data_IF_214458783882
#
_entry.id   IF_214458783882
#
_cell.length_a   1.000
_cell.length_b   1.000
_cell.length_c   1.000
_cell.angle_alpha   90.00
_cell.angle_beta   90.00
_cell.angle_gamma   90.00
#
_symmetry.space_group_name_H-M   'P 1'
#
loop_
_entity.id
_entity.type
_entity.pdbx_description
1 polymer ?
#
# COMPACT_ATOMS: atom_id res chain seq x y z
N UNK A 1 27.35 7.41 -6.62
CA UNK A 1 27.05 5.93 -7.74
C UNK A 1 27.72 5.44 -7.07
N UNK A 2 27.48 3.99 -6.27
CA UNK A 2 27.89 2.71 -5.82
C UNK A 2 27.68 1.70 -6.36
N UNK A 3 28.99 0.72 -6.74
CA UNK A 3 29.11 -0.24 -6.94
C UNK A 3 29.30 -1.34 -6.04
N UNK A 4 28.14 -2.48 -5.77
CA UNK A 4 28.07 -3.13 -4.68
C UNK A 4 28.15 -4.67 -5.39
N UNK A 5 29.31 -5.19 -4.19
CA UNK A 5 29.54 -6.57 -4.62
C UNK A 5 28.33 -7.72 -4.79
N UNK A 6 28.37 -8.62 -5.64
CA UNK A 6 27.55 -9.58 -5.39
C UNK A 6 26.99 -10.36 -4.51
N UNK A 7 27.95 -10.25 -3.43
CA UNK A 7 27.59 -11.19 -2.17
C UNK A 7 26.75 -10.55 -1.27
N UNK A 8 26.29 -9.42 -1.42
CA UNK A 8 24.93 -8.50 -0.62
C UNK A 8 23.77 -9.04 -1.16
N UNK A 9 23.13 -9.61 -2.27
CA UNK A 9 22.20 -9.65 -3.21
C UNK A 9 21.58 -11.37 -2.55
N UNK A 10 20.26 -11.46 -1.89
CA UNK A 10 19.68 -12.81 -1.41
C UNK A 10 19.65 -14.10 -3.14
N UNK A 11 20.17 -14.90 -2.57
CA UNK A 11 19.71 -15.85 -4.02
C UNK A 11 18.45 -15.99 -4.30
N UNK A 12 18.30 -15.95 -5.90
CA UNK A 12 17.01 -16.02 -6.32
C UNK A 12 16.00 -17.16 -5.79
N UNK A 13 14.82 -16.52 -5.08
CA UNK A 13 13.89 -17.66 -4.93
C UNK A 13 13.58 -18.99 -5.85
N UNK A 14 13.57 -20.45 -5.74
CA UNK A 14 12.99 -21.09 -7.11
C UNK A 14 12.54 -20.59 -7.95
N UNK A 15 12.23 -20.86 -9.33
CA UNK A 15 11.14 -20.52 -10.09
C UNK A 15 10.95 -18.98 -10.63
N UNK A 16 11.76 -18.13 -10.46
CA UNK A 16 11.94 -16.64 -10.85
C UNK A 16 13.52 -16.95 -11.90
N UNK A 17 13.42 -18.44 -12.80
CA UNK A 17 14.63 -18.47 -13.59
C UNK A 17 14.74 -17.96 -14.82
N UNK A 18 13.28 -17.53 -14.88
CA UNK A 18 12.77 -17.43 -16.84
C UNK A 18 13.38 -16.20 -17.32
N UNK A 19 14.06 -15.24 -16.69
CA UNK A 19 14.41 -13.70 -16.82
C UNK A 19 15.80 -13.51 -16.37
N UNK A 20 15.89 -14.23 -15.46
CA UNK A 20 17.63 -13.65 -14.64
C UNK A 20 18.76 -14.15 -14.91
N UNK A 21 18.98 -15.12 -16.15
CA UNK A 21 20.29 -15.96 -16.24
C UNK A 21 20.86 -14.80 -17.01
N UNK A 22 20.64 -13.76 -17.77
CA UNK A 22 21.94 -12.64 -18.36
C UNK A 22 22.64 -11.76 -17.37
N UNK A 23 21.86 -11.51 -16.05
CA UNK A 23 22.81 -10.18 -15.25
C UNK A 23 23.97 -10.45 -14.91
N UNK A 24 25.18 -9.78 -15.10
CA UNK A 24 26.48 -10.03 -14.96
C UNK A 24 26.56 -8.98 -13.24
N UNK A 25 26.70 -9.88 -12.26
CA UNK A 25 26.15 -9.11 -10.69
C UNK A 25 27.23 -8.35 -10.78
N UNK A 26 28.92 -8.14 -10.91
CA UNK A 26 29.91 -7.69 -11.21
C UNK A 26 29.67 -6.18 -11.99
N UNK A 27 28.70 -5.87 -12.37
CA UNK A 27 27.98 -4.85 -13.83
C UNK A 27 26.65 -4.34 -13.03
N UNK A 28 26.79 -4.45 -11.95
CA UNK A 28 25.32 -3.81 -11.46
C UNK A 28 25.37 -2.32 -10.70
N UNK A 29 25.20 -1.36 -11.31
CA UNK A 29 25.71 -0.02 -10.67
C UNK A 29 23.97 -0.06 -9.88
N UNK A 30 24.45 1.35 -8.52
CA UNK A 30 23.34 1.10 -7.68
C UNK A 30 23.81 3.18 -7.68
N UNK A 31 22.79 3.66 -8.19
CA UNK A 31 22.34 5.21 -7.69
C UNK A 31 21.56 5.25 -6.31
N UNK A 32 22.16 6.33 -5.54
CA UNK A 32 21.49 5.67 -4.32
C UNK A 32 21.35 7.04 -3.81
N UNK A 33 20.33 7.80 -3.31
CA UNK A 33 19.80 8.88 -3.09
C UNK A 33 19.17 8.29 -1.24
N UNK A 34 20.04 9.32 -0.68
CA UNK A 34 20.38 9.32 1.30
C UNK A 34 19.52 10.62 1.58
N UNK A 35 18.24 10.37 2.27
CA UNK A 35 17.41 11.27 2.75
C UNK A 35 17.61 11.38 4.66
N UNK A 36 18.71 12.57 5.25
CA UNK A 36 18.93 12.31 6.12
C UNK A 36 17.57 12.50 7.39
N UNK A 37 18.04 11.80 8.67
CA UNK A 37 16.88 12.02 9.36
C UNK A 37 17.11 13.29 9.97
N UNK A 38 15.99 13.78 10.99
CA UNK A 38 15.76 15.57 11.27
C UNK A 38 17.13 15.24 12.07
N UNK A 39 17.64 16.89 12.08
CA UNK A 39 18.79 16.67 12.64
C UNK A 39 20.16 15.88 12.74
N UNK A 40 20.02 14.94 11.62
CA UNK A 40 21.58 14.56 10.78
C UNK A 40 21.92 15.33 10.26
N UNK A 41 23.20 15.04 10.14
CA UNK A 41 24.04 15.43 9.19
C UNK A 41 24.20 14.22 7.54
N UNK A 42 24.77 14.90 6.50
CA UNK A 42 24.78 14.17 5.23
C UNK A 42 26.20 13.07 5.36
N UNK A 43 27.02 13.49 5.89
CA UNK A 43 27.93 12.60 6.60
C UNK A 43 27.86 11.71 6.76
N UNK A 44 27.41 11.79 7.94
CA UNK A 44 26.31 10.47 9.09
C UNK A 44 25.34 9.40 8.11
N UNK A 45 24.25 10.32 7.45
CA UNK A 45 23.55 10.19 6.64
C UNK A 45 24.20 8.81 6.09
N UNK A 46 25.15 9.28 5.00
CA UNK A 46 25.99 8.53 4.10
C UNK A 46 26.67 7.32 4.30
N UNK A 47 27.46 7.47 5.94
CA UNK A 47 27.86 6.74 6.62
C UNK A 47 26.75 5.10 6.70
N UNK A 48 26.24 5.66 7.74
CA UNK A 48 24.58 4.93 7.91
C UNK A 48 23.94 4.17 7.00
N UNK A 49 23.79 4.89 5.69
CA UNK A 49 23.35 4.52 4.46
C UNK A 49 24.32 3.62 3.72
N UNK A 50 25.44 3.84 3.76
CA UNK A 50 27.06 2.80 3.48
C UNK A 50 26.48 1.33 4.21
N UNK A 51 26.43 1.46 5.30
CA UNK A 51 26.49 -0.02 6.11
C UNK A 51 24.94 -0.73 6.32
N UNK A 52 23.96 0.14 5.84
CA UNK A 52 22.62 -0.22 4.97
C UNK A 52 22.68 -1.31 3.72
N UNK A 53 23.34 -0.80 2.68
CA UNK A 53 23.75 -1.10 1.25
C UNK A 53 24.24 -2.56 1.92
N UNK A 54 25.80 -2.21 2.62
CA UNK A 54 26.19 -3.34 2.79
C UNK A 54 26.07 -4.69 3.82
N UNK A 55 24.99 -4.66 4.32
CA UNK A 55 24.39 -5.50 5.58
C UNK A 55 22.91 -5.72 5.17
N UNK A 56 22.13 -5.10 4.77
CA UNK A 56 20.46 -5.64 4.41
C UNK A 56 20.27 -6.03 3.02
N UNK A 57 19.63 -6.92 2.91
CA UNK A 57 19.07 -7.86 2.19
C UNK A 57 19.02 -6.78 1.09
N UNK A 58 19.03 -6.65 0.09
CA UNK A 58 18.54 -5.72 -1.08
C UNK A 58 17.67 -6.44 -1.77
N UNK A 59 16.74 -5.06 -2.06
CA UNK A 59 15.41 -5.16 -3.07
C UNK A 59 15.64 -5.99 -4.12
N UNK A 60 15.01 -6.88 -3.96
CA UNK A 60 14.96 -8.09 -5.94
C UNK A 60 14.75 -6.73 -6.72
N UNK A 61 16.05 -7.04 -7.54
CA UNK A 61 15.74 -6.33 -9.08
C UNK A 61 14.90 -6.41 -9.71
N UNK A 62 13.35 -5.75 -9.68
CA UNK A 62 12.62 -5.48 -10.87
C UNK A 62 13.49 -3.96 -11.71
N UNK A 63 14.94 -4.69 -12.20
CA UNK A 63 15.47 -3.45 -12.76
C UNK A 63 15.46 -3.77 -14.16
N UNK A 64 15.30 -2.61 -15.43
CA UNK A 64 15.15 -2.94 -16.76
C UNK A 64 17.11 -3.39 -17.29
N UNK A 65 16.82 -4.04 -17.55
CA UNK A 65 18.27 -4.40 -18.03
C UNK A 65 18.66 -4.39 -19.53
N UNK A 66 19.81 -4.20 -19.86
CA UNK A 66 20.70 -4.15 -21.18
C UNK A 66 21.00 -5.46 -21.86
N UNK A 67 20.67 -6.16 -22.76
CA UNK A 67 20.96 -6.84 -23.33
C UNK A 67 22.59 -7.49 -23.46
N UNK A 68 23.16 -6.34 -22.75
CA UNK A 68 24.57 -6.84 -22.01
C UNK A 68 25.15 -7.02 -21.06
N UNK A 69 24.10 -7.92 -20.41
CA UNK A 69 23.83 -8.03 -18.88
C UNK A 69 24.07 -6.83 -17.74
N UNK A 70 24.31 -5.77 -17.93
CA UNK A 70 24.17 -4.80 -17.18
C UNK A 70 22.73 -3.96 -16.54
N UNK A 71 23.31 -3.61 -15.53
CA UNK A 71 21.52 -3.27 -14.56
C UNK A 71 21.86 -1.97 -14.05
N UNK A 72 21.43 -1.12 -13.97
CA UNK A 72 21.05 0.39 -13.15
C UNK A 72 20.32 0.48 -11.96
N UNK A 73 20.49 0.56 -11.09
CA UNK A 73 19.39 0.37 -9.79
C UNK A 73 18.92 2.01 -9.58
N UNK A 74 17.48 2.41 -9.32
CA UNK A 74 18.01 3.59 -8.30
C UNK A 74 16.94 3.42 -6.96
N UNK A 75 17.88 4.06 -6.02
CA UNK A 75 17.39 3.54 -4.57
C UNK A 75 17.35 4.28 -4.05
N UNK A 76 16.09 4.82 -2.78
CA UNK A 76 16.03 5.84 -2.24
C UNK A 76 16.29 4.97 -1.13
N UNK A 77 17.12 5.93 0.14
CA UNK A 77 17.13 5.26 1.62
C UNK A 77 16.76 6.83 2.26
N UNK A 78 15.55 6.44 2.99
CA UNK A 78 15.05 7.74 4.25
C UNK A 78 15.32 7.43 5.32
N UNK A 79 15.90 7.98 6.15
CA UNK A 79 16.49 7.39 7.68
C UNK A 79 15.75 8.55 8.77
N UNK A 80 15.20 7.35 9.48
CA UNK A 80 14.23 8.13 10.85
C UNK A 80 15.21 7.61 12.08
N UNK A 81 15.13 8.61 12.85
CA UNK A 81 15.92 8.48 14.05
C UNK A 81 14.76 8.79 15.29
N UNK A 82 14.79 7.70 15.69
CA UNK A 82 13.69 7.40 17.08
C UNK A 82 14.17 6.86 18.01
N UNK A 83 13.47 7.38 19.32
CA UNK A 83 13.67 6.57 20.85
C UNK A 83 12.31 5.73 20.67
N UNK A 84 12.76 4.48 20.78
CA UNK A 84 11.35 3.64 20.98
C UNK A 84 11.03 3.92 22.14
N UNK A 85 11.55 4.62 23.31
CA UNK A 85 10.97 4.50 24.48
C UNK A 85 12.25 5.65 25.16
N UNK A 86 11.72 6.12 26.65
CA UNK A 86 13.09 6.77 27.63
C UNK A 86 14.17 6.14 27.93
N UNK A 87 14.03 4.72 27.71
CA UNK A 87 14.90 3.63 27.99
C UNK A 87 15.49 3.30 26.95
N UNK A 88 15.43 2.88 25.61
CA UNK A 88 15.44 3.02 24.60
C UNK A 88 17.17 3.42 23.95
N UNK A 89 17.53 2.47 23.42
CA UNK A 89 18.93 3.34 22.57
C UNK A 89 18.29 3.93 21.17
N UNK A 90 19.17 5.02 20.93
CA UNK A 90 19.16 5.83 20.08
C UNK A 90 19.05 4.92 18.86
N UNK A 91 17.41 4.43 17.78
CA UNK A 91 17.16 3.96 16.91
C UNK A 91 17.14 4.48 15.83
N UNK A 92 17.83 3.56 14.62
CA UNK A 92 17.90 4.49 13.36
C UNK A 92 16.70 3.28 12.50
N UNK A 93 15.70 3.48 11.91
CA UNK A 93 15.02 3.36 10.70
C UNK A 93 15.22 3.72 8.91
N UNK A 94 15.92 2.83 8.33
CA UNK A 94 16.33 3.10 6.84
C UNK A 94 15.03 2.73 6.63
N UNK A 95 14.19 2.95 5.60
CA UNK A 95 13.28 2.49 4.32
C UNK A 95 13.73 3.18 3.26
N UNK A 96 14.05 1.91 2.57
CA UNK A 96 15.15 1.70 1.21
C UNK A 96 14.24 1.19 0.54
N UNK A 97 13.76 1.51 -0.82
CA UNK A 97 12.98 1.37 -1.32
C UNK A 97 13.56 2.27 -2.98
N UNK A 98 12.79 1.42 -4.39
CA UNK A 98 13.03 1.88 -5.71
C UNK A 98 12.50 3.37 -6.27
N UNK A 99 13.12 3.83 -7.32
CA UNK A 99 12.89 4.79 -7.97
C UNK A 99 12.89 4.78 -9.59
N UNK A 100 11.76 5.84 -9.83
CA UNK A 100 10.94 6.35 -9.28
C UNK A 100 9.84 5.98 -8.42
N UNK A 101 9.51 4.28 -8.56
CA UNK A 101 8.13 4.12 -8.40
C UNK A 101 8.55 3.22 -6.92
N UNK A 102 7.88 3.47 -5.74
CA UNK A 102 8.24 3.07 -4.51
C UNK A 102 7.64 1.86 -4.49
N UNK A 103 7.56 1.05 -5.46
CA UNK A 103 6.47 -0.29 -5.86
C UNK A 103 7.22 -1.82 -5.00
N UNK A 104 8.48 -1.37 -4.19
CA UNK A 104 8.72 -2.39 -3.44
C UNK A 104 10.37 -1.72 -2.40
N UNK A 105 9.93 -2.27 -1.41
CA UNK A 105 10.95 -1.62 -0.07
C UNK A 105 11.19 -2.65 1.13
N UNK A 106 12.34 -2.00 1.69
CA UNK A 106 12.81 -2.90 3.13
C UNK A 106 12.76 -1.85 3.93
N UNK A 107 12.20 -2.52 5.69
CA UNK A 107 12.95 -1.57 6.42
C UNK A 107 14.83 -1.95 6.99
N UNK A 108 15.40 -1.05 7.51
CA UNK A 108 16.61 -1.70 8.35
C UNK A 108 16.45 -1.25 9.39
N UNK A 109 16.72 -2.08 10.60
CA UNK A 109 16.50 -1.56 11.95
C UNK A 109 18.14 -1.89 12.61
N UNK A 110 18.41 -0.53 13.24
CA UNK A 110 19.87 -0.24 14.01
C UNK A 110 19.52 0.82 15.44
N UNK A 111 20.34 0.14 15.77
CA UNK A 111 20.34 0.68 17.64
C UNK A 111 21.99 1.38 17.47
N UNK A 112 22.31 2.38 18.38
CA UNK A 112 23.10 2.99 18.46
C UNK A 112 23.70 2.60 19.87
N UNK A 113 24.88 1.67 19.66
CA UNK A 113 25.52 1.01 20.54
C UNK A 113 26.97 1.77 20.70
N UNK A 114 27.17 2.17 22.08
CA UNK A 114 28.41 3.02 21.60
C UNK A 114 28.20 4.40 21.13
N UNK A 115 29.45 4.43 20.08
CA UNK A 115 29.67 5.61 19.50
C UNK A 115 28.79 5.15 17.71
N UNK A 116 28.26 4.05 17.88
CA UNK A 116 28.25 3.06 16.27
C UNK A 116 26.32 2.93 16.20
N UNK A 117 25.92 3.08 14.82
CA UNK A 117 24.76 2.07 14.79
C UNK A 117 24.86 0.91 14.43
N UNK A 118 24.04 -0.20 15.03
CA UNK A 118 24.47 -1.82 14.85
C UNK A 118 22.94 -2.14 14.07
N UNK A 119 23.41 -2.49 12.68
CA UNK A 119 22.13 -3.24 11.93
C UNK A 119 22.24 -4.58 13.07
N UNK A 120 20.87 -4.64 13.38
CA UNK A 120 19.74 -5.73 14.20
C UNK A 120 18.71 -6.88 13.05
N UNK A 121 18.59 -6.02 12.33
CA UNK A 121 17.13 -6.90 11.43
C UNK A 121 17.56 -5.98 10.41
N UNK A 122 16.12 -6.34 9.32
CA UNK A 122 15.93 -5.90 8.05
C UNK A 122 14.32 -6.84 7.96
N UNK A 123 13.45 -5.82 7.71
CA UNK A 123 11.99 -6.60 7.20
C UNK A 123 12.07 -7.82 5.99
N UNK A 124 10.40 -8.17 5.67
CA UNK A 124 10.49 -8.50 4.45
C UNK A 124 10.49 -7.38 3.57
N UNK A 125 9.84 -8.11 2.37
CA UNK A 125 9.76 -6.90 1.45
C UNK A 125 7.97 -6.27 0.91
N UNK A 126 7.72 -5.11 1.07
CA UNK A 126 6.57 -4.85 0.94
C UNK A 126 6.22 -3.98 -0.16
N UNK A 127 5.14 -3.92 -0.97
CA UNK A 127 4.89 -3.12 -2.20
C UNK A 127 4.41 -1.22 -1.94
N UNK A 128 4.86 -0.79 -0.79
CA UNK A 128 4.06 0.58 -0.07
C UNK A 128 5.13 1.65 -0.33
N UNK A 129 4.22 2.84 -0.34
CA UNK A 129 4.84 3.75 -0.80
C UNK A 129 4.32 5.16 0.19
N UNK A 130 4.74 4.48 1.68
CA UNK A 130 4.58 4.89 3.01
C UNK A 130 5.65 5.83 3.98
N UNK A 131 5.26 6.28 4.46
CA UNK A 131 6.18 6.92 5.68
C UNK A 131 5.73 6.08 6.74
N UNK A 132 6.88 5.44 7.79
CA UNK A 132 6.41 4.93 8.69
C UNK A 132 6.30 5.74 9.87
N UNK A 133 5.11 5.45 10.69
CA UNK A 133 4.86 6.39 12.19
C UNK A 133 5.18 5.03 13.07
N UNK A 134 5.26 5.62 14.26
CA UNK A 134 5.85 4.56 15.45
C UNK A 134 4.61 4.58 17.01
N UNK A 135 4.27 3.84 17.60
CA UNK A 135 3.29 3.90 18.31
C UNK A 135 3.37 2.77 18.94
N UNK A 136 2.77 2.54 19.73
CA UNK A 136 3.07 1.62 21.07
C UNK A 136 1.77 0.34 20.76
N UNK A 137 1.59 0.10 20.14
CA UNK A 137 0.25 -0.76 19.82
C UNK A 137 -0.07 -2.30 20.90
N UNK A 138 1.12 -2.45 21.16
CA UNK A 138 0.82 -3.66 21.89
C UNK A 138 0.74 -3.85 23.09
N UNK A 139 1.10 -2.47 23.83
CA UNK A 139 0.88 -1.35 25.07
C UNK A 139 2.10 -2.21 25.88
N UNK A 140 3.56 -2.21 25.49
CA UNK A 140 4.58 -2.63 26.19
C UNK A 140 5.60 -1.46 26.26
N UNK A 141 4.40 -0.58 26.50
CA UNK A 141 5.57 0.80 26.39
C UNK A 141 6.60 0.86 25.73
N UNK A 142 7.12 -0.19 24.31
CA UNK A 142 8.06 0.29 23.41
C UNK A 142 7.38 0.42 22.37
N UNK A 143 7.71 1.77 21.50
CA UNK A 143 7.14 1.87 19.96
C UNK A 143 7.22 1.06 18.79
N UNK A 144 6.56 0.11 18.01
CA UNK A 144 6.41 -0.47 16.94
C UNK A 144 6.80 0.61 15.55
N UNK A 145 7.11 -0.20 14.84
CA UNK A 145 7.11 0.27 13.58
C UNK A 145 5.77 0.24 12.61
N UNK A 146 4.75 1.29 12.30
CA UNK A 146 3.98 1.17 11.74
C UNK A 146 4.11 1.67 10.67
N UNK A 147 3.35 0.73 9.56
CA UNK A 147 3.68 1.08 8.00
C UNK A 147 2.06 0.80 7.67
N UNK A 148 1.48 2.14 7.39
CA UNK A 148 0.03 2.40 6.63
C UNK A 148 0.09 3.02 5.52
N UNK A 149 -0.22 2.74 4.54
CA UNK A 149 -0.64 3.39 2.86
C UNK A 149 -1.78 3.74 2.74
N UNK A 150 -2.25 4.75 2.61
CA UNK A 150 -3.56 5.20 1.83
C UNK A 150 -3.18 5.58 0.90
N UNK A 151 -3.85 4.38 -0.43
CA UNK A 151 -3.87 4.97 -1.70
C UNK A 151 -5.03 5.60 -2.17
N UNK A 152 -4.58 7.02 -2.34
CA UNK A 152 -5.70 7.89 -2.56
C UNK A 152 -5.40 8.02 -4.35
N UNK A 153 -6.90 7.45 -4.53
CA UNK A 153 -7.11 7.28 -6.47
C UNK A 153 -7.88 6.43 -6.15
N UNK A 154 -8.43 5.36 -7.43
CA UNK A 154 -9.30 4.29 -7.84
C UNK A 154 -8.96 3.05 -7.32
N UNK A 155 -7.85 2.97 -6.21
CA UNK A 155 -7.65 2.30 -5.43
C UNK A 155 -8.11 1.96 -3.74
N UNK A 156 -9.41 0.94 -3.72
CA UNK A 156 -9.95 0.44 -2.72
C UNK A 156 -9.53 0.11 -1.58
N UNK A 157 -7.98 0.59 -1.48
CA UNK A 157 -7.27 -0.73 -0.21
C UNK A 157 -6.21 0.07 0.41
N UNK A 158 -6.33 0.15 1.61
CA UNK A 158 -5.36 0.72 2.44
C UNK A 158 -4.43 -0.71 3.03
N UNK A 159 -3.33 -0.62 3.04
CA UNK A 159 -1.71 -1.83 3.68
C UNK A 159 -1.56 -1.35 4.61
N UNK A 160 -1.88 -2.36 6.05
CA UNK A 160 -1.23 -2.60 7.38
C UNK A 160 -0.05 -3.07 7.42
N UNK A 161 0.88 -2.97 8.09
CA UNK A 161 2.51 -3.63 8.22
C UNK A 161 2.72 -3.32 9.71
N UNK A 162 2.78 -3.79 10.86
CA UNK A 162 3.37 -3.43 11.92
C UNK A 162 4.31 -4.78 12.31
N UNK A 163 5.64 -4.19 12.69
CA UNK A 163 6.82 -4.73 13.40
C UNK A 163 7.05 -4.47 14.13
N UNK A 164 7.35 -5.48 15.45
CA UNK A 164 8.18 -4.82 16.66
C UNK A 164 9.45 -4.48 16.45
N UNK A 165 10.19 -4.10 17.95
CA UNK A 165 11.48 -3.62 17.95
C UNK A 165 12.37 -4.59 17.33
N UNK A 166 11.90 -6.05 17.17
CA UNK A 166 12.48 -7.47 17.65
C UNK A 166 12.52 -8.00 15.63
N UNK A 167 11.71 -6.90 14.70
CA UNK A 167 11.90 -7.11 13.64
C UNK A 167 10.64 -8.65 13.79
N UNK A 168 9.79 -8.93 14.51
CA UNK A 168 8.57 -9.77 14.53
C UNK A 168 7.20 -9.13 14.00
N UNK A 169 7.01 -9.32 12.66
CA UNK A 169 5.67 -8.97 12.41
C UNK A 169 4.08 -9.30 12.85
N UNK A 170 3.72 -8.32 13.48
CA UNK A 170 2.66 -8.16 14.31
C UNK A 170 1.64 -8.78 13.43
N UNK A 171 1.16 -8.43 12.04
CA UNK A 171 0.13 -8.05 11.48
C UNK A 171 0.13 -9.51 10.22
N UNK A 172 1.28 -10.36 10.43
CA UNK A 172 0.99 -11.54 9.59
C UNK A 172 0.11 -12.84 9.79
N UNK A 173 -0.85 -12.64 8.96
CA UNK A 173 -1.74 -13.49 8.97
C UNK A 173 -1.44 -14.45 8.39
N UNK A 174 -2.20 -15.99 9.21
CA UNK A 174 -2.08 -17.33 8.49
C UNK A 174 -2.34 -17.06 6.64
N UNK A 175 -2.69 -16.58 6.22
CA UNK A 175 -3.10 -16.69 4.62
C UNK A 175 -3.02 -15.00 4.51
N UNK A 176 -2.24 -15.08 3.32
CA UNK A 176 -1.20 -14.01 3.39
C UNK A 176 -1.69 -13.48 1.61
N UNK A 177 -2.64 -14.11 1.18
CA UNK A 177 -3.62 -13.71 -0.11
C UNK A 177 -2.15 -14.35 -1.06
N UNK A 178 -2.28 -13.00 -2.43
CA UNK A 178 -1.55 -13.48 -3.14
C UNK A 178 -0.05 -12.73 -3.24
N UNK A 179 0.06 -12.51 -1.93
CA UNK A 179 1.81 -12.40 -1.46
C UNK A 179 2.94 -13.01 -2.10
N UNK A 180 3.67 -12.77 -2.70
CA UNK A 180 4.93 -13.42 -3.50
C UNK A 180 5.57 -14.24 -1.91
N UNK A 181 6.19 -15.43 -2.14
CA UNK A 181 7.09 -15.86 -1.28
C UNK A 181 7.88 -14.92 -0.68
N UNK A 182 8.22 -14.63 0.66
CA UNK A 182 9.08 -13.81 1.55
C UNK A 182 8.86 -12.60 0.95
N UNK A 183 7.67 -12.29 0.98
CA UNK A 183 7.14 -10.69 1.41
C UNK A 183 6.38 -10.47 2.36
N UNK A 184 6.01 -9.80 2.71
CA UNK A 184 5.20 -8.60 3.73
C UNK A 184 3.91 -9.12 4.13
N UNK A 185 3.00 -9.71 4.92
CA UNK A 185 2.04 -10.43 5.22
C UNK A 185 0.69 -9.08 5.80
N UNK A 186 0.43 -7.75 4.97
CA UNK A 186 -0.13 -6.66 5.09
C UNK A 186 -1.76 -7.47 5.55
N UNK A 187 -2.35 -6.74 6.72
CA UNK A 187 -3.93 -6.30 6.11
C UNK A 187 -4.04 -5.43 5.15
N UNK A 188 -4.64 -6.04 4.35
CA UNK A 188 -4.80 -5.09 3.21
C UNK A 188 -6.85 -4.99 3.34
N UNK A 189 -7.21 -3.66 3.57
CA UNK A 189 -8.88 -3.35 3.56
C UNK A 189 -9.04 -2.12 3.02
N UNK A 190 -10.30 -1.34 2.37
CA UNK A 190 -11.00 -0.10 2.32
C UNK A 190 -10.85 0.93 3.21
N UNK A 191 -10.54 0.41 4.68
CA UNK A 191 -10.07 1.24 5.59
C UNK A 191 -10.10 0.80 7.04
N UNK A 192 -8.48 0.83 7.07
CA UNK A 192 -7.98 0.67 8.24
C UNK A 192 -7.85 1.66 9.19
N UNK A 193 -8.23 1.44 10.60
CA UNK A 193 -8.36 2.27 11.90
C UNK A 193 -7.27 1.16 13.10
N UNK A 194 -6.05 2.44 13.41
CA UNK A 194 -5.45 1.26 14.82
C UNK A 194 -6.37 2.29 16.05
N UNK A 195 -7.33 1.28 17.16
CA UNK A 195 -8.34 2.09 18.29
C UNK A 195 -7.48 1.66 18.89
N UNK A 196 -7.30 2.79 19.87
CA UNK A 196 -7.22 2.27 21.56
C UNK A 196 -8.09 1.38 22.24
N UNK A 197 -7.79 0.50 23.13
CA UNK A 197 -8.58 -0.60 23.84
C UNK A 197 -8.17 -0.37 25.32
N UNK A 198 -9.26 -0.76 26.15
CA UNK A 198 -9.42 -0.61 27.49
C UNK A 198 -8.14 -1.18 28.12
N UNK A 199 -7.69 -2.05 27.27
CA UNK A 199 -6.53 -3.00 28.15
C UNK A 199 -5.22 -2.60 27.65
N UNK A 200 -5.29 -0.88 27.29
CA UNK A 200 -3.98 -0.57 26.79
C UNK A 200 -2.99 -1.02 25.79
N UNK A 201 -3.42 -1.73 24.71
CA UNK A 201 -2.95 -2.41 23.40
C UNK A 201 -4.69 -1.86 22.35
N UNK A 202 -4.00 -1.86 21.23
CA UNK A 202 -4.77 -0.92 19.92
C UNK A 202 -5.51 -2.12 19.54
N UNK A 203 -6.78 -2.26 19.42
CA UNK A 203 -7.24 -2.75 18.37
C UNK A 203 -7.23 -2.39 16.70
N UNK A 204 -6.98 -3.41 15.61
CA UNK A 204 -7.06 -2.96 14.76
C UNK A 204 -8.14 -3.15 13.67
N UNK A 205 -9.00 -1.71 13.29
CA UNK A 205 -10.76 -1.95 12.72
C UNK A 205 -10.60 -1.79 11.37
N UNK A 206 -11.06 -2.38 10.54
CA UNK A 206 -11.19 -2.43 9.24
C UNK A 206 -12.76 -2.43 9.53
N UNK A 207 -12.84 -1.38 8.16
CA UNK A 207 -14.45 -1.04 7.83
C UNK A 207 -14.12 -1.95 6.52
N UNK A 208 -15.93 -2.84 6.04
CA UNK A 208 -16.24 -3.27 4.86
C UNK A 208 -15.20 -3.63 4.34
N UNK A 209 -14.27 -4.64 5.07
CA UNK A 209 -13.24 -6.28 4.71
C UNK A 209 -13.93 -6.55 3.29
N UNK A 210 -12.92 -7.75 3.11
CA UNK A 210 -13.54 -8.59 1.47
C UNK A 210 -14.75 -9.16 1.82
N UNK A 211 -15.40 -9.52 2.86
CA UNK A 211 -16.92 -10.39 2.45
C UNK A 211 -18.02 -9.29 3.69
N UNK A 212 -17.54 -8.21 3.00
CA UNK A 212 -18.39 -6.90 3.27
C UNK A 212 -19.06 -6.50 4.64
N UNK A 213 -17.96 -6.88 5.70
CA UNK A 213 -18.04 -6.53 6.55
C UNK A 213 -17.15 -5.71 7.26
N UNK A 214 -17.68 -5.15 8.55
CA UNK A 214 -16.66 -4.75 10.02
C UNK A 214 -15.49 -6.05 10.36
N UNK A 215 -14.29 -5.46 10.31
CA UNK A 215 -13.99 -7.12 11.10
C UNK A 215 -12.78 -5.90 12.78
N UNK A 216 -12.71 -6.66 13.54
CA UNK A 216 -11.55 -6.15 14.63
C UNK A 216 -10.45 -7.30 14.41
N UNK A 217 -9.41 -6.79 14.55
CA UNK A 217 -8.33 -7.88 14.68
C UNK A 217 -7.92 -7.58 16.29
N UNK A 218 -7.32 -8.52 17.00
CA UNK A 218 -6.62 -8.28 18.54
C UNK A 218 -5.62 -9.06 18.52
N UNK A 219 -4.76 -7.79 19.32
CA UNK A 219 -3.31 -8.72 19.39
C UNK A 219 -3.56 -10.01 20.64
N UNK A 220 -3.61 -11.30 19.68
CA UNK A 220 -3.49 -12.59 20.67
C UNK A 220 -2.08 -13.37 20.66
N UNK A 221 -0.62 -13.26 21.29
CA UNK A 221 0.19 -14.13 21.79
C UNK A 221 0.94 -13.18 20.52
N UNK A 222 0.86 -11.90 20.62
CA UNK A 222 1.53 -10.90 20.13
C UNK A 222 1.80 -10.64 18.67
N UNK A 223 0.20 -11.62 18.08
CA UNK A 223 0.30 -11.38 16.98
C UNK A 223 -1.13 -11.02 16.94
N UNK A 224 -1.66 -9.93 15.38
CA UNK A 224 -2.85 -9.70 15.71
C UNK A 224 -3.87 -10.46 14.54
N UNK A 225 -4.98 -10.92 15.50
CA UNK A 225 -5.74 -12.03 14.90
C UNK A 225 -7.28 -11.51 14.53
N UNK A 226 -7.99 -12.44 13.73
CA UNK A 226 -9.34 -11.29 13.26
C UNK A 226 -10.37 -11.88 14.49
N UNK A 227 -11.24 -11.15 15.11
CA UNK A 227 -11.81 -11.35 15.95
C UNK A 227 -13.38 -11.19 15.68
N UNK A 228 -14.80 -12.08 15.58
CA UNK A 228 -14.48 -13.45 15.99
C UNK A 228 -13.31 -14.00 14.92
N UNK A 229 -12.22 -14.91 15.12
CA UNK A 229 -11.67 -15.67 13.96
C UNK A 229 -12.60 -15.92 12.68
N UNK A 230 -12.40 -15.37 11.86
CA UNK A 230 -13.24 -15.96 10.81
C UNK A 230 -11.70 -16.24 9.70
N UNK A 231 -12.33 -17.74 9.14
CA UNK A 231 -11.48 -18.47 7.95
C UNK A 231 -12.09 -17.70 6.57
N UNK A 232 -10.64 -17.42 5.88
CA UNK A 232 -11.04 -16.78 4.53
C UNK A 232 -12.41 -17.35 3.68
N UNK A 233 -13.57 -16.65 3.29
CA UNK A 233 -14.52 -16.88 2.61
C UNK A 233 -13.86 -17.36 1.26
N UNK A 234 -14.19 -18.41 0.41
CA UNK A 234 -14.06 -18.50 -0.96
C UNK A 234 -15.29 -17.56 -1.30
N UNK A 235 -14.84 -17.68 -3.20
CA UNK A 235 -15.12 -16.32 -3.70
C UNK A 235 -15.86 -15.62 -3.95
N UNK A 236 -15.17 -14.15 -3.91
CA UNK A 236 -16.19 -12.90 -5.08
C UNK A 236 -18.32 -13.78 -4.83
N UNK A 237 -18.92 -12.70 -4.04
CA UNK A 237 -20.40 -12.77 -4.47
C UNK A 237 -20.78 -11.88 -4.97
N UNK A 238 -21.08 -12.31 -6.52
CA UNK A 238 -21.43 -11.29 -7.12
C UNK A 238 -22.94 -10.84 -6.52
N UNK A 239 -23.67 -11.64 -5.97
CA UNK A 239 -25.23 -11.26 -5.27
C UNK A 239 -25.17 -10.45 -4.50
N UNK A 240 -24.04 -9.85 -3.56
CA UNK A 240 -23.92 -8.77 -2.30
C UNK A 240 -23.72 -7.75 -3.34
N UNK A 241 -22.83 -7.60 -4.42
CA UNK A 241 -22.42 -6.43 -4.67
C UNK A 241 -23.54 -5.86 -5.70
N UNK A 242 -24.36 -6.58 -6.27
CA UNK A 242 -25.69 -6.53 -6.72
C UNK A 242 -26.80 -5.68 -5.39
N UNK A 243 -26.50 -6.36 -4.46
CA UNK A 243 -27.43 -5.65 -3.35
C UNK A 243 -26.57 -4.64 -2.95
N UNK A 244 -25.73 -4.40 -2.99
CA UNK A 244 -25.38 -2.92 -2.17
C UNK A 244 -25.34 -2.19 -3.01
N UNK A 245 -25.75 -2.09 -4.75
CA UNK A 245 -25.55 -1.07 -5.66
C UNK A 245 -27.43 -0.96 -5.59
N UNK A 246 -27.93 -1.75 -5.70
CA UNK A 246 -29.85 -1.97 -5.10
C UNK A 246 -29.28 -0.67 -4.24
N UNK A 247 -28.57 -1.02 -3.29
CA UNK A 247 -29.65 -0.40 -1.82
C UNK A 247 -28.47 1.04 -2.33
N UNK A 248 -27.39 1.34 -3.06
CA UNK A 248 -27.25 2.68 -3.35
C UNK A 248 -28.14 3.65 -4.28
N UNK A 249 -29.00 2.82 -4.92
CA UNK A 249 -29.70 3.12 -5.75
C UNK A 249 -30.93 3.85 -4.73
N UNK A 250 -31.68 3.01 -4.12
CA UNK A 250 -32.73 3.41 -3.26
C UNK A 250 -32.15 4.54 -1.91
N UNK A 251 -30.86 5.12 -1.57
CA UNK A 251 -30.32 5.66 -1.06
C UNK A 251 -30.56 7.29 -1.96
N UNK A 252 -29.91 7.08 -3.45
CA UNK A 252 -29.69 8.37 -4.07
C UNK A 252 -31.09 8.61 -4.54
N UNK A 253 -32.63 7.76 -4.56
CA UNK A 253 -33.61 8.45 -4.29
C UNK A 253 -34.53 9.14 -3.46
N UNK A 254 -33.40 8.67 -2.13
CA UNK A 254 -33.85 9.35 -0.64
C UNK A 254 -32.88 10.41 -0.78
N UNK A 255 -31.73 11.36 -1.48
CA UNK A 255 -31.07 12.46 -1.43
C UNK A 255 -29.97 11.95 -0.27
N UNK A 256 -30.02 10.55 -0.11
CA UNK A 256 -28.46 10.14 0.90
C UNK A 256 -27.88 10.18 -0.10
N UNK A 257 -26.65 10.96 -0.62
CA UNK A 257 -25.98 10.65 -1.17
C UNK A 257 -24.54 10.13 -0.84
N UNK A 258 -24.06 10.57 0.47
CA UNK A 258 -23.21 9.98 1.49
C UNK A 258 -22.97 8.66 2.14
N UNK A 259 -24.44 7.81 2.05
CA UNK A 259 -24.26 6.60 2.33
C UNK A 259 -24.06 5.72 1.22
N UNK A 260 -25.16 6.59 -0.46
CA UNK A 260 -25.72 5.99 -1.60
C UNK A 260 -23.83 5.79 -2.09
N UNK A 261 -22.75 6.70 -1.72
CA UNK A 261 -21.56 6.56 -2.13
C UNK A 261 -20.70 5.08 -1.58
N UNK A 262 -20.99 5.42 -0.18
CA UNK A 262 -20.46 3.97 0.04
C UNK A 262 -20.93 2.75 -0.37
N UNK A 263 -22.45 2.64 -0.76
CA UNK A 263 -23.06 1.23 -1.62
C UNK A 263 -22.15 1.03 -2.42
N UNK A 264 -22.45 2.46 -3.28
CA UNK A 264 -21.88 1.93 -5.20
C UNK A 264 -20.17 1.69 -5.20
N UNK A 265 -19.64 2.36 -4.07
CA UNK A 265 -18.01 2.08 -3.98
C UNK A 265 -17.71 0.57 -3.83
N UNK A 266 -18.49 0.18 -2.65
CA UNK A 266 -18.20 -0.84 -1.92
C UNK A 266 -18.79 -2.19 -3.40
N UNK A 267 -19.96 -1.88 -3.66
CA UNK A 267 -20.26 -2.90 -5.03
C UNK A 267 -19.05 -3.08 -6.09
N UNK A 268 -18.96 -1.63 -6.68
CA UNK A 268 -17.54 -1.87 -7.57
C UNK A 268 -16.34 -2.47 -6.97
N UNK A 269 -15.86 -2.37 -5.97
CA UNK A 269 -14.36 -2.73 -5.43
C UNK A 269 -14.98 -4.38 -5.31
N UNK A 270 -16.33 -4.94 -4.57
CA UNK A 270 -16.63 -6.30 -5.02
C UNK A 270 -15.93 -7.19 -6.36
N UNK A 271 -16.50 -6.50 -7.53
CA UNK A 271 -16.26 -6.95 -8.30
C UNK A 271 -14.86 -7.00 -9.58
N UNK A 272 -13.67 -6.46 -8.52
CA UNK A 272 -12.45 -6.33 -9.00
C UNK A 272 -12.45 -5.89 -10.28
N UNK A 273 -11.10 -5.62 -10.66
CA UNK A 273 -10.70 -5.10 -12.16
C UNK A 273 -10.82 -6.12 -13.40
N UNK A 274 -12.22 -6.64 -13.64
CA UNK A 274 -12.72 -7.94 -14.44
C UNK A 274 -13.44 -8.03 -15.99
N UNK A 275 -12.64 -6.57 -16.50
CA UNK A 275 -13.33 -5.93 -17.76
C UNK A 275 -14.74 -6.09 -17.91
N UNK A 276 -15.66 -5.81 -16.48
CA UNK A 276 -16.70 -6.48 -16.40
C UNK A 276 -17.90 -5.50 -16.50
N UNK A 277 -19.01 -5.67 -17.53
CA UNK A 277 -20.19 -4.45 -17.52
C UNK A 277 -20.97 -4.06 -16.39
N UNK A 278 -20.57 -5.08 -15.39
CA UNK A 278 -21.21 -4.88 -14.13
C UNK A 278 -20.16 -4.21 -12.80
N UNK A 279 -19.22 -4.64 -13.15
CA UNK A 279 -18.10 -3.46 -12.30
C UNK A 279 -18.23 -1.90 -12.84
N UNK A 280 -17.87 -2.01 -13.72
CA UNK A 280 -18.26 -0.68 -14.97
C UNK A 280 -19.47 0.21 -14.34
N UNK A 281 -20.44 -0.51 -14.06
CA UNK A 281 -22.05 -0.17 -13.79
C UNK A 281 -21.74 0.78 -12.43
N UNK A 282 -20.99 -0.08 -11.61
CA UNK A 282 -21.22 0.28 -10.18
C UNK A 282 -19.91 1.36 -9.91
N UNK A 283 -19.15 1.15 -10.90
CA UNK A 283 -17.93 2.83 -10.76
C UNK A 283 -19.06 3.83 -11.15
N UNK A 284 -19.56 3.36 -12.26
CA UNK A 284 -20.38 4.93 -12.81
C UNK A 284 -21.15 4.78 -11.48
N UNK A 285 -22.19 4.72 -10.94
CA UNK A 285 -22.86 4.64 -10.01
C UNK A 285 -22.60 5.11 -9.10
N UNK A 286 -21.27 4.87 -8.55
CA UNK A 286 -20.07 5.72 -7.74
C UNK A 286 -19.87 7.26 -7.65
N UNK A 287 -19.16 7.18 -9.07
CA UNK A 287 -19.21 8.11 -9.64
C UNK A 287 -19.96 9.55 -9.57
N UNK A 288 -21.45 9.25 -10.12
CA UNK A 288 -22.49 9.76 -10.04
C UNK A 288 -23.02 10.22 -8.31
N UNK A 289 -22.54 9.28 -8.12
CA UNK A 289 -23.16 9.91 -6.38
C UNK A 289 -22.23 10.94 -5.92
N UNK A 290 -20.89 10.63 -5.87
CA UNK A 290 -19.68 11.60 -5.62
C UNK A 290 -19.81 13.03 -6.73
N UNK A 291 -20.61 13.01 -8.07
CA UNK A 291 -20.91 14.49 -8.62
C UNK A 291 -22.39 14.66 -7.88
N UNK A 292 -23.30 14.01 -7.21
CA UNK A 292 -24.18 14.98 -6.81
C UNK A 292 -23.98 15.32 -5.34
N UNK A 293 -22.55 14.79 -4.63
CA UNK A 293 -22.35 15.55 -3.52
C UNK A 293 -21.37 17.04 -4.02
N UNK A 294 -20.97 17.08 -4.88
CA UNK A 294 -20.05 18.28 -5.47
C UNK A 294 -18.56 17.63 -5.42
N UNK A 295 -18.52 16.32 -5.09
CA UNK A 295 -16.95 15.61 -4.89
C UNK A 295 -16.90 15.34 -6.73
N UNK A 296 -16.19 16.83 -7.37
CA UNK A 296 -16.01 15.96 -9.14
C UNK A 296 -15.06 15.46 -9.19
N UNK A 297 -13.67 15.97 -8.50
CA UNK A 297 -12.71 15.32 -8.29
C UNK A 297 -12.58 13.56 -8.42
N UNK A 298 -13.41 12.61 -7.52
CA UNK A 298 -14.12 11.33 -6.89
C UNK A 298 -14.51 11.12 -7.67
N UNK A 299 -15.61 12.01 -8.43
CA UNK A 299 -16.36 11.63 -9.77
C UNK A 299 -15.49 11.16 -10.74
N UNK A 300 -14.37 12.23 -10.91
CA UNK A 300 -13.83 11.97 -12.60
C UNK A 300 -12.72 10.73 -12.13
N UNK A 301 -12.79 10.12 -11.10
CA UNK A 301 -11.51 9.12 -10.78
C UNK A 301 -12.24 7.88 -11.14
N UNK A 302 -13.57 8.00 -10.09
CA UNK A 302 -14.44 6.80 -10.21
C UNK A 302 -15.12 6.41 -12.39
N UNK A 303 -15.45 7.94 -12.57
CA UNK A 303 -15.84 7.49 -13.67
C UNK A 303 -14.85 6.65 -15.07
N UNK A 304 -13.72 7.42 -15.14
CA UNK A 304 -13.14 7.05 -15.26
C UNK A 304 -12.52 5.01 -15.05
N UNK A 305 -12.27 4.69 -14.06
CA UNK A 305 -12.21 3.47 -13.50
C UNK A 305 -13.76 2.62 -14.37
N UNK A 306 -14.75 3.32 -14.65
CA UNK A 306 -16.03 2.84 -15.21
C UNK A 306 -15.91 2.85 -16.68
N UNK A 307 -14.93 3.61 -17.75
CA UNK A 307 -14.47 3.25 -19.06
C UNK A 307 -13.49 2.78 -19.08
N UNK A 308 -12.84 2.51 -18.04
CA UNK A 308 -11.49 1.24 -18.32
C UNK A 308 -12.37 -0.04 -18.14
N UNK A 309 -12.78 -0.37 -17.16
CA UNK A 309 -13.59 -1.78 -17.39
C UNK A 309 -14.61 -1.78 -18.14
N UNK A 310 -15.47 -0.80 -19.18
CA UNK A 310 -16.08 -0.58 -19.81
C UNK A 310 -16.15 0.27 -20.77
N UNK A 311 -15.77 0.16 -21.56
CA UNK A 311 -15.42 1.81 -22.78
C UNK A 311 -16.29 1.45 -23.69
N UNK A 312 -17.20 1.14 -23.49
CA UNK A 312 -18.81 1.12 -24.36
C UNK A 312 -19.86 1.68 -23.49
N UNK A 313 -19.38 2.04 -22.21
CA UNK A 313 -20.28 2.44 -20.92
C UNK A 313 -20.48 4.24 -21.51
N UNK A 314 -21.12 3.99 -22.31
CA UNK A 314 -21.73 5.96 -22.99
C UNK A 314 -22.21 6.75 -21.57
N UNK A 315 -22.93 5.79 -20.79
CA UNK A 315 -23.43 6.74 -19.81
C UNK A 315 -21.86 7.57 -18.77
N UNK A 316 -21.25 6.49 -18.64
CA UNK A 316 -20.09 7.14 -18.19
C UNK A 316 -19.17 8.65 -18.38
N UNK A 317 -19.17 8.31 -19.68
CA UNK A 317 -18.43 9.64 -20.68
C UNK A 317 -19.80 10.90 -20.50
N UNK A 318 -20.76 10.27 -20.61
CA UNK A 318 -22.08 11.63 -20.09
C UNK A 318 -21.51 12.58 -19.04
N UNK A 319 -21.76 11.50 -17.80
CA UNK A 319 -21.21 11.66 -16.20
C UNK A 319 -19.94 12.15 -15.89
N UNK A 320 -18.77 12.05 -16.92
CA UNK A 320 -17.63 12.24 -17.12
C UNK A 320 -17.34 13.40 -17.82
N UNK A 321 -18.31 14.06 -18.26
CA UNK A 321 -18.54 15.33 -19.16
C UNK A 321 -19.17 16.55 -18.12
N UNK A 322 -20.37 15.81 -17.53
CA UNK A 322 -20.58 16.73 -16.85
C UNK A 322 -19.93 17.18 -15.21
N UNK A 323 -18.86 15.75 -15.08
CA UNK A 323 -17.98 16.30 -13.80
C UNK A 323 -16.61 17.26 -14.03
N UNK A 324 -16.35 17.18 -15.17
CA UNK A 324 -15.62 18.22 -15.98
C UNK A 324 -16.26 19.41 -15.69
N UNK A 325 -17.27 19.62 -16.50
CA UNK A 325 -17.90 20.96 -16.68
C UNK A 325 -17.74 21.33 -15.23
N UNK A 326 -18.06 20.86 -14.21
CA UNK A 326 -18.17 21.20 -13.33
C UNK A 326 -17.06 22.00 -12.17
N UNK A 327 -15.69 21.35 -12.60
CA UNK A 327 -13.93 21.59 -12.21
C UNK A 327 -13.34 22.61 -13.32
N UNK A 328 -14.66 23.14 -14.51
CA UNK A 328 -14.25 23.96 -15.70
C UNK A 328 -13.11 23.65 -16.25
N UNK A 329 -13.21 22.16 -16.70
CA UNK A 329 -12.30 21.41 -17.62
C UNK A 329 -12.97 21.07 -18.87
N UNK A 330 -13.04 22.23 -19.97
CA UNK A 330 -13.84 22.46 -20.49
C UNK A 330 -13.55 21.78 -21.92
N UNK A 331 -11.99 21.37 -22.09
CA UNK A 331 -11.59 20.57 -23.29
C UNK A 331 -11.96 18.89 -22.92
N UNK A 332 -11.77 18.71 -21.74
CA UNK A 332 -11.95 16.89 -21.67
C UNK A 332 -13.19 16.84 -21.09
N UNK A 333 -14.15 17.94 -21.14
CA UNK A 333 -15.14 18.09 -20.87
C UNK A 333 -16.21 17.70 -22.55
N UNK A 334 -15.66 18.53 -23.24
CA UNK A 334 -15.98 17.99 -24.79
C UNK A 334 -15.59 16.65 -24.95
N UNK A 335 -14.51 16.18 -25.21
CA UNK A 335 -14.12 15.04 -25.43
C UNK A 335 -15.04 13.75 -24.66
N UNK A 336 -15.31 14.03 -23.29
CA UNK A 336 -16.38 13.06 -23.02
C UNK A 336 -17.47 13.25 -24.25
N UNK A 337 -17.68 14.16 -23.84
CA UNK A 337 -19.23 14.15 -24.39
C UNK A 337 -19.43 13.89 -26.01
N UNK A 338 -17.92 14.23 -26.86
CA UNK A 338 -18.26 13.68 -27.74
C UNK A 338 -17.89 11.69 -28.14
N UNK A 339 -17.53 11.18 -27.03
CA UNK A 339 -17.78 9.93 -26.85
C UNK A 339 -18.89 9.20 -26.51
N UNK A 340 -20.09 10.17 -25.87
CA UNK A 340 -21.03 9.67 -25.49
C UNK A 340 -22.28 9.56 -26.50
N UNK A 341 -22.06 10.40 -27.61
CA UNK A 341 -23.07 11.15 -28.99
C UNK A 341 -22.79 9.83 -29.76
#
# INVERSE_FOLDING_TARGET
MYVISSKFFPPLPPGYDAHWPQVKWDQIRIAVQIRPAKGMNQSQADAIGRDVLERARLIPLDASYSAEGTASLQLNIYLYQVYLNSGSPVSIIAWVNHLPDASAGRFVYAEMRGDRYVMLWDSPLFTDAGNPDFDDVNGDGIFDIVMQTHLSGNGCEEFLSIFDKNGRELTRQNNCGDSRPGWVCDIEAADISLVDAANGRKEIRITGGDDGKDHVFKLVNGVYVPFPPFVKLAPLDVREAEADNVRGMQLMKKGDYEQAVGAFVHAACMMGTRNDSTAALFANNAGFAYYKMGKYEDSVTWLKAAIEDDPKRAVAYLNLGDAYAKLNHNAEAHQAYAKYL
#
